data_IF_102809518661
#
_entry.id   IF_102809518661
#
_cell.length_a   1.000
_cell.length_b   1.000
_cell.length_c   1.000
_cell.angle_alpha   90.00
_cell.angle_beta   90.00
_cell.angle_gamma   90.00
#
_symmetry.space_group_name_H-M   'P 1'
#
loop_
_entity.id
_entity.type
_entity.pdbx_description
1 polymer ?
#
# COMPACT_ATOMS: atom_id res chain seq x y z
N UNK A 1 -54.19 29.27 37.02
CA UNK A 1 -52.78 29.36 36.29
C UNK A 1 -51.80 28.40 36.41
N UNK A 2 -51.52 27.08 36.30
CA UNK A 2 -51.85 26.38 35.27
C UNK A 2 -51.41 27.25 33.73
N UNK A 3 -50.12 26.45 32.78
CA UNK A 3 -49.47 27.13 32.08
C UNK A 3 -48.03 27.56 32.06
N UNK A 4 -46.83 27.00 33.06
CA UNK A 4 -45.43 27.66 32.67
C UNK A 4 -44.88 26.05 32.71
N UNK A 5 -45.34 25.06 32.92
CA UNK A 5 -44.59 23.38 32.63
C UNK A 5 -44.59 22.75 31.05
N UNK A 6 -44.72 23.62 30.48
CA UNK A 6 -44.54 22.53 29.01
C UNK A 6 -43.49 22.78 28.01
N UNK A 7 -42.58 23.73 28.44
CA UNK A 7 -41.68 23.79 27.11
C UNK A 7 -40.26 23.56 27.48
N UNK A 8 -40.20 21.82 28.06
CA UNK A 8 -39.32 20.88 28.20
C UNK A 8 -39.07 20.55 26.98
N UNK A 9 -39.03 20.85 25.14
CA UNK A 9 -39.15 20.37 23.76
C UNK A 9 -37.88 19.24 24.50
N UNK A 10 -38.24 18.30 24.76
CA UNK A 10 -36.92 17.30 24.24
C UNK A 10 -36.88 16.42 22.79
N UNK A 11 -35.49 17.24 22.88
CA UNK A 11 -34.44 17.28 21.61
C UNK A 11 -34.17 15.99 21.32
N UNK A 12 -35.19 15.14 20.69
CA UNK A 12 -34.48 13.55 20.34
C UNK A 12 -33.16 13.83 19.60
N UNK A 13 -32.02 13.12 19.94
CA UNK A 13 -30.97 12.78 19.78
C UNK A 13 -31.04 12.74 18.15
N UNK A 14 -30.45 13.61 17.30
CA UNK A 14 -30.59 13.70 15.78
C UNK A 14 -29.46 12.65 15.85
N UNK A 15 -30.00 11.50 15.41
CA UNK A 15 -29.28 10.36 15.02
C UNK A 15 -28.10 10.50 13.86
N UNK A 16 -26.66 9.89 14.38
CA UNK A 16 -25.16 10.78 13.77
C UNK A 16 -26.02 10.17 11.85
N UNK A 17 -25.65 10.88 11.08
CA UNK A 17 -25.79 10.81 9.63
C UNK A 17 -25.11 9.76 9.02
N UNK A 18 -24.94 8.83 8.99
CA UNK A 18 -24.26 7.28 8.78
C UNK A 18 -23.24 7.68 7.38
N UNK A 19 -21.53 7.99 7.32
CA UNK A 19 -21.34 8.35 6.84
C UNK A 19 -21.12 6.58 5.58
N UNK A 20 -21.77 6.47 5.40
CA UNK A 20 -22.29 5.43 4.84
C UNK A 20 -21.28 4.51 3.46
N UNK A 21 -21.26 5.69 2.87
CA UNK A 21 -20.04 4.80 1.55
C UNK A 21 -18.50 5.14 1.98
N UNK A 22 -18.34 6.19 2.91
CA UNK A 22 -16.99 6.33 3.61
C UNK A 22 -16.91 4.71 4.65
N UNK A 23 -17.74 4.73 5.06
CA UNK A 23 -17.63 3.87 5.98
C UNK A 23 -17.76 1.97 5.18
N UNK A 24 -18.24 2.11 4.03
CA UNK A 24 -18.51 0.78 3.42
C UNK A 24 -17.07 0.25 2.63
N UNK A 25 -16.63 1.52 1.78
CA UNK A 25 -15.12 1.56 1.34
C UNK A 25 -14.21 1.33 2.60
N UNK A 26 -14.38 1.98 3.68
CA UNK A 26 -13.42 1.37 4.79
C UNK A 26 -13.35 -0.45 5.05
N UNK A 27 -14.85 -0.25 5.43
CA UNK A 27 -15.12 -1.85 5.54
C UNK A 27 -14.64 -2.70 4.57
N UNK A 28 -14.80 -2.46 3.37
CA UNK A 28 -14.26 -3.72 2.48
C UNK A 28 -12.74 -3.53 2.33
N UNK A 29 -12.14 -2.33 2.40
CA UNK A 29 -10.44 -2.08 2.25
C UNK A 29 -10.31 -2.53 3.54
N UNK A 30 -10.77 -2.57 4.49
CA UNK A 30 -9.82 -3.65 6.25
C UNK A 30 -10.30 -4.66 5.61
N UNK A 31 -11.48 -6.06 5.36
CA UNK A 31 -11.46 -6.98 5.12
C UNK A 31 -10.46 -7.71 4.01
N UNK A 32 -10.41 -6.28 2.79
CA UNK A 32 -8.87 -6.85 2.16
C UNK A 32 -7.46 -6.56 2.57
N UNK A 33 -7.41 -5.97 3.23
CA UNK A 33 -6.40 -5.23 3.94
C UNK A 33 -5.74 -6.29 4.75
N UNK A 34 -6.85 -7.15 5.86
CA UNK A 34 -6.38 -8.24 6.86
C UNK A 34 -6.37 -9.31 6.23
N UNK A 35 -6.64 -9.49 4.77
CA UNK A 35 -7.28 -11.09 4.37
C UNK A 35 -5.24 -11.39 4.52
N UNK A 36 -5.14 -12.76 4.66
CA UNK A 36 -3.76 -13.24 5.05
C UNK A 36 -3.27 -13.54 3.06
N UNK A 37 -4.48 -14.03 2.94
CA UNK A 37 -4.37 -14.49 1.37
C UNK A 37 -3.51 -13.86 0.60
N UNK A 38 -4.32 -12.37 0.56
CA UNK A 38 -3.98 -10.98 -0.29
C UNK A 38 -2.70 -10.72 -0.02
N UNK A 39 -2.02 -10.41 1.42
CA UNK A 39 -1.03 -10.50 1.91
C UNK A 39 0.22 -11.57 1.11
N UNK A 40 -0.27 -12.62 1.20
CA UNK A 40 0.69 -13.59 0.64
C UNK A 40 0.61 -13.82 -1.07
N UNK A 41 -0.27 -13.21 -1.09
CA UNK A 41 -0.33 -13.11 -2.93
C UNK A 41 0.57 -11.96 -3.34
N UNK A 42 1.12 -11.30 -2.84
CA UNK A 42 1.66 -9.54 -3.12
C UNK A 42 3.03 -10.06 -2.74
N UNK A 43 3.03 -10.56 -1.57
CA UNK A 43 4.37 -11.51 -1.27
C UNK A 43 5.09 -12.55 -1.90
N UNK A 44 4.25 -13.76 -2.60
CA UNK A 44 4.84 -13.93 -3.65
C UNK A 44 4.87 -13.64 -5.18
N UNK A 45 4.38 -12.55 -5.58
CA UNK A 45 4.32 -11.54 -6.69
C UNK A 45 5.94 -10.73 -6.44
N UNK A 46 6.08 -10.73 -5.67
CA UNK A 46 7.71 -9.77 -5.15
C UNK A 46 8.91 -10.80 -5.06
N UNK A 47 8.76 -12.25 -4.36
CA UNK A 47 9.47 -13.26 -4.57
C UNK A 47 9.72 -13.67 -6.05
N UNK A 48 8.85 -13.93 -6.62
CA UNK A 48 8.94 -14.05 -8.34
C UNK A 48 10.04 -13.26 -8.61
N UNK A 49 9.40 -11.47 -8.68
CA UNK A 49 9.65 -11.06 -9.37
C UNK A 49 11.66 -10.78 -8.93
N UNK A 50 11.71 -10.89 -7.73
CA UNK A 50 13.26 -10.99 -7.54
C UNK A 50 13.82 -12.15 -7.91
N UNK A 51 13.59 -13.29 -8.45
CA UNK A 51 14.35 -14.40 -8.69
C UNK A 51 13.97 -14.51 -10.11
N UNK A 52 12.98 -13.80 -10.69
CA UNK A 52 13.53 -13.60 -12.25
C UNK A 52 14.04 -12.00 -12.81
N UNK A 53 14.70 -11.54 -11.76
CA UNK A 53 15.91 -10.31 -11.93
C UNK A 53 17.11 -11.06 -11.75
N UNK A 54 17.05 -11.54 -10.49
CA UNK A 54 18.59 -12.52 -10.05
C UNK A 54 18.86 -13.69 -10.80
N UNK A 55 17.98 -13.98 -12.12
CA UNK A 55 18.39 -15.03 -13.51
C UNK A 55 18.63 -13.89 -14.42
N UNK A 56 18.78 -12.65 -14.26
CA UNK A 56 19.26 -11.85 -15.26
C UNK A 56 20.29 -11.25 -15.15
N UNK A 57 20.99 -11.58 -14.42
CA UNK A 57 22.57 -11.08 -14.03
C UNK A 57 23.68 -12.37 -14.97
N UNK A 58 23.19 -13.75 -15.26
CA UNK A 58 23.65 -14.33 -16.55
C UNK A 58 23.03 -13.50 -17.58
N UNK A 59 23.57 -12.65 -18.44
CA UNK A 59 23.60 -11.82 -19.42
C UNK A 59 24.01 -12.46 -20.70
N UNK A 60 24.03 -13.85 -20.72
CA UNK A 60 24.55 -14.39 -21.83
C UNK A 60 23.09 -14.85 -22.54
N UNK A 61 22.17 -15.22 -22.08
CA UNK A 61 20.84 -16.18 -22.86
C UNK A 61 19.50 -15.75 -22.91
N UNK A 62 18.90 -14.63 -21.88
CA UNK A 62 17.33 -13.88 -22.28
C UNK A 62 17.91 -13.30 -23.74
N UNK A 63 16.46 -13.32 -24.56
CA UNK A 63 16.31 -13.15 -25.91
C UNK A 63 15.39 -11.44 -25.33
N UNK A 64 15.63 -10.59 -25.84
CA UNK A 64 15.15 -8.97 -26.25
C UNK A 64 13.80 -9.02 -25.31
N UNK A 65 12.99 -10.23 -26.10
CA UNK A 65 11.33 -10.02 -25.18
C UNK A 65 11.45 -10.27 -24.23
N UNK A 66 11.88 -11.21 -23.47
CA UNK A 66 12.25 -11.85 -22.26
C UNK A 66 12.58 -10.46 -21.36
N UNK A 67 13.21 -9.42 -21.10
CA UNK A 67 13.69 -8.52 -20.47
C UNK A 67 12.73 -7.62 -20.63
N UNK A 68 11.90 -7.25 -21.81
CA UNK A 68 11.23 -6.30 -21.58
C UNK A 68 9.62 -6.75 -21.11
N UNK A 69 9.15 -8.26 -21.24
CA UNK A 69 8.67 -8.82 -20.39
C UNK A 69 8.73 -8.63 -18.94
N UNK A 70 9.75 -8.94 -18.45
CA UNK A 70 10.36 -8.90 -17.21
C UNK A 70 10.09 -7.45 -16.46
N UNK A 71 10.65 -6.40 -17.22
CA UNK A 71 10.29 -5.36 -16.98
C UNK A 71 8.53 -4.71 -16.63
N UNK A 72 8.10 -5.70 -17.35
CA UNK A 72 6.39 -4.96 -17.79
C UNK A 72 5.97 -5.40 -16.17
N UNK A 73 6.32 -6.16 -16.20
CA UNK A 73 5.89 -7.40 -14.92
C UNK A 73 6.44 -6.38 -13.59
N UNK A 74 7.80 -5.64 -13.44
CA UNK A 74 8.07 -5.18 -12.75
C UNK A 74 7.43 -4.26 -12.28
N UNK A 75 6.63 -2.97 -13.34
CA UNK A 75 6.12 -2.27 -13.03
C UNK A 75 4.87 -2.48 -12.64
N UNK A 76 3.93 -3.53 -13.10
CA UNK A 76 2.72 -4.06 -12.68
C UNK A 76 2.85 -4.17 -11.04
N UNK A 77 4.05 -5.40 -10.83
CA UNK A 77 4.16 -5.95 -9.37
C UNK A 77 4.53 -4.30 -8.66
N UNK A 78 4.83 -3.47 -9.18
CA UNK A 78 5.23 -2.62 -7.55
C UNK A 78 3.96 -1.40 -7.56
N UNK A 79 3.20 -1.51 -8.98
CA UNK A 79 1.57 -0.87 -8.68
C UNK A 79 0.82 -1.57 -8.04
N UNK A 80 1.02 -2.62 -8.19
CA UNK A 80 -0.40 -3.63 -6.89
C UNK A 80 0.22 -3.24 -5.72
N UNK A 81 1.36 -3.60 -5.21
CA UNK A 81 1.93 -2.92 -4.49
C UNK A 81 1.46 -1.96 -3.39
N UNK A 82 1.70 -0.77 -4.15
CA UNK A 82 1.67 0.84 -3.80
C UNK A 82 -0.09 0.41 -3.76
N UNK A 83 -1.10 -0.31 -4.22
CA UNK A 83 -2.54 -0.26 -4.44
C UNK A 83 -2.51 -0.96 -2.58
N UNK A 84 -1.87 -2.05 -2.60
CA UNK A 84 -2.06 -2.54 -1.24
C UNK A 84 -1.84 -1.49 -0.06
N UNK A 85 -0.80 -0.64 -0.31
CA UNK A 85 -0.55 -0.11 0.77
C UNK A 85 -1.67 1.28 1.07
N UNK A 86 -1.85 1.48 0.07
CA UNK A 86 -3.47 2.57 0.23
C UNK A 86 -4.35 1.60 0.60
N UNK A 87 -4.59 1.01 -0.12
CA UNK A 87 -6.12 -0.11 0.82
C UNK A 87 -5.61 -0.23 2.34
N UNK A 88 -4.58 -0.42 2.80
CA UNK A 88 -4.15 -1.03 4.38
C UNK A 88 -4.27 0.40 5.25
N UNK A 89 -3.72 1.62 4.48
CA UNK A 89 -3.88 3.30 4.95
C UNK A 89 -5.27 3.65 5.20
N UNK A 90 -6.50 2.84 4.05
CA UNK A 90 -7.85 3.49 4.37
C UNK A 90 -8.67 2.65 4.87
N UNK A 91 -8.24 1.57 5.04
CA UNK A 91 -9.04 0.07 5.68
C UNK A 91 -8.88 0.57 7.45
N UNK A 92 -7.46 0.31 7.79
CA UNK A 92 -6.81 0.09 9.24
C UNK A 92 -6.92 2.33 9.77
N UNK A 93 -7.29 2.59 9.01
CA UNK A 93 -6.92 4.41 9.39
C UNK A 93 -5.32 4.72 9.65
N UNK A 94 -4.87 6.10 9.18
CA UNK A 94 -3.49 5.82 9.39
C UNK A 94 -3.01 5.75 10.79
N UNK A 95 -3.20 5.82 11.86
CA UNK A 95 -3.60 5.73 13.14
C UNK A 95 -3.06 4.41 13.84
N UNK A 96 -3.71 3.67 12.87
CA UNK A 96 -3.47 2.22 13.81
C UNK A 96 -2.31 1.42 12.38
N UNK A 97 -2.25 2.26 11.33
CA UNK A 97 -1.70 1.38 10.35
C UNK A 97 0.15 1.88 11.09
N UNK A 98 0.58 3.30 11.45
CA UNK A 98 1.26 3.48 12.08
C UNK A 98 1.95 3.35 13.30
N UNK A 99 0.87 1.98 14.15
CA UNK A 99 0.97 1.47 15.23
C UNK A 99 2.12 0.09 14.80
N UNK A 100 1.57 -0.58 13.99
CA UNK A 100 2.47 -1.75 13.50
C UNK A 100 3.22 -1.44 12.63
N UNK A 101 4.83 -1.75 13.23
CA UNK A 101 5.94 -1.29 12.52
C UNK A 101 6.64 -1.77 11.31
N UNK A 102 5.87 -3.36 10.66
CA UNK A 102 5.96 -3.61 9.66
C UNK A 102 5.40 -2.73 8.59
N UNK A 103 4.22 -2.31 8.70
CA UNK A 103 3.29 -1.48 8.30
C UNK A 103 4.51 -0.08 7.74
N UNK A 104 4.56 0.32 8.75
CA UNK A 104 5.65 1.97 8.59
C UNK A 104 6.61 1.33 8.21
N UNK A 105 7.55 0.04 7.95
CA UNK A 105 8.92 -0.01 7.35
C UNK A 105 8.11 -0.03 6.36
N UNK A 106 7.10 -0.50 5.65
CA UNK A 106 6.72 -0.72 4.31
C UNK A 106 6.27 0.57 3.18
N UNK A 107 5.80 1.15 4.23
CA UNK A 107 5.59 2.45 3.67
C UNK A 107 7.01 3.67 3.48
N UNK A 108 7.74 3.47 4.71
CA UNK A 108 9.19 4.23 4.49
C UNK A 108 10.07 3.13 3.16
N UNK A 109 9.61 2.12 3.06
CA UNK A 109 10.27 1.51 1.89
C UNK A 109 9.66 2.59 0.48
N UNK A 110 8.83 2.40 0.15
CA UNK A 110 7.47 3.12 -0.90
C UNK A 110 7.72 4.78 -0.77
N UNK A 111 8.33 5.13 0.87
CA UNK A 111 8.78 6.98 0.23
C UNK A 111 10.12 6.38 -0.14
N UNK A 112 11.14 5.51 0.24
CA UNK A 112 12.51 5.59 0.23
C UNK A 112 12.63 5.44 -2.46
N UNK A 113 11.64 4.23 -2.02
CA UNK A 113 11.38 4.08 -4.40
C UNK A 113 11.31 5.48 -4.61
N UNK A 114 9.85 6.05 -4.35
CA UNK A 114 9.30 7.64 -4.52
C UNK A 114 10.42 8.64 -5.09
N UNK A 115 11.18 9.16 -3.90
CA UNK A 115 12.68 9.89 -3.53
C UNK A 115 13.79 9.55 -4.13
N UNK A 116 13.87 8.12 -4.60
CA UNK A 116 14.67 7.40 -5.55
C UNK A 116 14.81 7.82 -7.19
N UNK A 117 13.08 7.66 -7.31
CA UNK A 117 12.99 8.68 -9.08
C UNK A 117 12.60 9.50 -9.04
N UNK A 118 12.55 10.14 -7.48
CA UNK A 118 12.45 12.04 -7.65
C UNK A 118 13.92 12.53 -8.05
N UNK A 119 14.90 11.65 -7.50
CA UNK A 119 16.06 12.39 -7.48
C UNK A 119 16.39 12.39 -8.75
N UNK A 120 16.54 11.36 -9.59
CA UNK A 120 16.81 10.86 -10.84
C UNK A 120 15.80 11.48 -12.18
N UNK A 121 15.29 12.11 -11.55
CA UNK A 121 14.03 13.09 -12.69
C UNK A 121 14.91 14.45 -12.65
N UNK A 122 15.42 15.03 -10.94
CA UNK A 122 15.49 16.07 -11.20
C UNK A 122 17.53 16.31 -11.52
N UNK A 123 17.67 15.23 -12.00
CA UNK A 123 19.33 15.19 -12.86
C UNK A 123 20.42 15.28 -11.26
N UNK A 124 19.57 14.74 -10.47
CA UNK A 124 20.36 13.92 -9.67
C UNK A 124 20.69 12.58 -9.61
N UNK A 125 22.13 12.27 -8.78
CA UNK A 125 22.76 10.82 -9.01
C UNK A 125 21.83 9.77 -8.16
N UNK A 126 21.53 8.77 -8.75
CA UNK A 126 20.23 7.95 -7.71
C UNK A 126 20.95 7.64 -6.50
N UNK A 127 20.25 6.89 -5.70
CA UNK A 127 20.57 6.74 -4.33
C UNK A 127 21.34 5.38 -4.49
N UNK A 128 22.61 5.09 -3.80
CA UNK A 128 23.63 3.86 -4.56
C UNK A 128 23.12 2.88 -3.55
N UNK A 129 22.12 2.66 -3.99
CA UNK A 129 21.46 1.37 -3.15
C UNK A 129 20.94 0.74 -4.64
N UNK A 130 21.23 -0.71 -4.89
CA UNK A 130 20.36 -1.31 -5.98
C UNK A 130 18.99 -1.09 -5.61
N UNK A 131 17.80 -1.27 -6.45
CA UNK A 131 16.34 -1.18 -6.44
C UNK A 131 16.34 -2.70 -5.83
N UNK A 132 17.18 -3.94 -6.23
CA UNK A 132 16.35 -5.03 -5.48
C UNK A 132 16.90 -5.31 -4.06
N UNK A 133 17.93 -4.17 -3.71
CA UNK A 133 17.88 -4.74 -2.27
C UNK A 133 16.51 -4.26 -1.51
N UNK A 134 16.09 -2.91 -2.23
CA UNK A 134 14.79 -1.99 -1.63
C UNK A 134 13.34 -3.13 -1.53
N UNK A 135 13.53 -4.52 -2.83
CA UNK A 135 12.73 -5.46 -3.38
C UNK A 135 12.59 -6.29 -2.10
N UNK A 136 13.81 -6.42 -1.64
CA UNK A 136 14.53 -7.99 -0.95
C UNK A 136 13.93 -7.72 0.71
N UNK A 137 14.34 -6.18 0.72
CA UNK A 137 13.79 -5.58 2.23
C UNK A 137 12.50 -6.18 2.54
N UNK A 138 11.04 -6.05 1.42
CA UNK A 138 10.16 -6.06 1.48
C UNK A 138 9.67 -7.23 1.91
N UNK A 139 10.90 -8.28 1.74
CA UNK A 139 9.99 -10.17 1.84
C UNK A 139 10.32 -10.24 3.29
N UNK A 140 11.24 -9.21 4.31
CA UNK A 140 11.26 -8.95 5.52
C UNK A 140 10.27 -8.50 6.69
N UNK A 141 8.96 -8.51 6.11
CA UNK A 141 7.83 -8.64 6.71
C UNK A 141 6.87 -8.54 7.56
#
# INVERSE_FOLDING_TARGET
>A
MTEITSLRATRKPRKPRKKAACHAVRTYSFKLATSREFEISITLLIMVNIVVIATDMDDALLSDGHRRMLQAANVVFSFLYVVELVIKVVGLGGRQYFQDAWNSFDFALCIFAVFDVTIYLLGGDTLPIDPIFIRMLRIFR
#
